data_IF_264669820524
#
_entry.id   IF_264669820524
#
_cell.length_a   1.000
_cell.length_b   1.000
_cell.length_c   1.000
_cell.angle_alpha   90.00
_cell.angle_beta   90.00
_cell.angle_gamma   90.00
#
_symmetry.space_group_name_H-M   'P 1'
#
loop_
_entity.id
_entity.type
_entity.pdbx_description
1 polymer ?
#
# COMPACT_ATOMS: atom_id res chain seq x y z
N UNK A 1 -20.33 -2.92 23.10
CA UNK A 1 -21.45 -4.08 23.17
C UNK A 1 -21.40 -5.07 23.22
N UNK A 2 -21.32 -5.50 21.56
CA UNK A 2 -21.61 -7.07 21.22
C UNK A 2 -19.84 -7.63 20.57
N UNK A 3 -18.94 -6.72 21.24
CA UNK A 3 -17.15 -7.58 20.90
C UNK A 3 -17.59 -7.77 22.87
N UNK A 4 -17.67 -7.64 23.50
CA UNK A 4 -17.57 -7.43 24.92
C UNK A 4 -18.57 -8.61 25.33
N UNK A 5 -20.04 -8.84 25.41
CA UNK A 5 -20.40 -9.92 25.24
C UNK A 5 -20.32 -11.32 24.62
N UNK A 6 -19.55 -10.81 23.44
CA UNK A 6 -18.76 -12.21 22.60
C UNK A 6 -17.33 -12.57 23.48
N UNK A 7 -16.68 -12.12 23.50
CA UNK A 7 -15.83 -11.93 24.91
C UNK A 7 -15.54 -12.54 26.41
N UNK A 8 -17.00 -12.36 26.80
CA UNK A 8 -17.28 -12.58 27.96
C UNK A 8 -17.66 -14.21 27.82
N UNK A 9 -19.03 -14.46 26.48
CA UNK A 9 -19.56 -15.78 26.50
C UNK A 9 -18.17 -16.43 26.35
N UNK A 10 -16.72 -16.61 25.28
CA UNK A 10 -16.15 -17.03 24.72
C UNK A 10 -15.17 -17.63 26.40
N UNK A 11 -15.18 -16.24 27.10
CA UNK A 11 -13.89 -16.62 28.02
C UNK A 11 -14.42 -17.52 29.20
N UNK A 12 -15.70 -17.12 29.54
CA UNK A 12 -16.87 -17.90 30.38
C UNK A 12 -16.51 -19.52 29.84
N UNK A 13 -16.78 -19.89 28.77
CA UNK A 13 -16.93 -21.29 27.72
C UNK A 13 -15.37 -21.85 28.10
N UNK A 14 -15.15 -20.98 27.86
CA UNK A 14 -12.70 -21.37 28.28
C UNK A 14 -12.95 -22.02 29.41
N UNK A 15 -13.10 -21.16 30.34
CA UNK A 15 -13.06 -21.50 31.51
C UNK A 15 -14.35 -22.90 32.21
N UNK A 16 -15.23 -22.53 31.55
CA UNK A 16 -15.92 -24.44 31.83
C UNK A 16 -14.87 -25.50 31.28
N UNK A 17 -14.45 -25.29 29.60
CA UNK A 17 -14.13 -26.30 29.18
C UNK A 17 -12.64 -27.25 30.11
N UNK A 18 -12.06 -26.04 30.43
CA UNK A 18 -10.62 -25.71 31.40
C UNK A 18 -10.98 -26.99 32.66
N UNK A 19 -11.40 -26.31 32.99
CA UNK A 19 -12.20 -26.72 34.53
C UNK A 19 -12.66 -28.23 34.53
N UNK A 20 -14.04 -28.90 33.96
CA UNK A 20 -14.25 -29.55 33.06
C UNK A 20 -13.31 -30.73 33.07
N UNK A 21 -12.37 -30.26 31.99
CA UNK A 21 -11.08 -31.36 31.57
C UNK A 21 -10.33 -31.65 33.03
N UNK A 22 -10.04 -30.51 34.27
CA UNK A 22 -9.19 -30.41 34.71
C UNK A 22 -9.81 -31.51 36.71
N UNK A 23 -11.29 -30.92 36.75
CA UNK A 23 -11.73 -31.85 37.91
C UNK A 23 -12.18 -33.49 37.23
N UNK A 24 -11.93 -33.71 36.03
CA UNK A 24 -12.54 -35.00 34.94
C UNK A 24 -11.18 -35.92 35.72
N UNK A 25 -9.82 -35.29 35.13
CA UNK A 25 -8.30 -35.91 35.29
C UNK A 25 -7.48 -35.55 36.51
N UNK A 26 -7.88 -34.53 37.06
CA UNK A 26 -6.71 -34.22 38.23
C UNK A 26 -5.40 -33.55 38.00
N UNK A 27 -4.57 -34.12 37.00
CA UNK A 27 -3.06 -33.84 36.79
C UNK A 27 -3.56 -33.53 35.22
N UNK A 28 -2.21 -31.66 35.59
CA UNK A 28 -2.30 -31.37 35.14
C UNK A 28 -1.93 -31.72 33.01
N UNK A 29 -0.89 -32.15 33.13
CA UNK A 29 -0.31 -33.14 32.17
C UNK A 29 -1.78 -33.73 30.93
N UNK A 30 -2.41 -34.59 31.56
CA UNK A 30 -3.63 -35.47 31.23
C UNK A 30 -4.57 -34.49 30.79
N UNK A 31 -4.95 -33.28 31.15
CA UNK A 31 -5.86 -32.03 30.93
C UNK A 31 -4.72 -31.42 29.96
N UNK A 32 -4.12 -31.02 29.90
CA UNK A 32 -3.53 -30.69 28.42
C UNK A 32 -3.83 -31.55 27.40
N UNK A 33 -3.09 -32.73 27.26
CA UNK A 33 -3.66 -34.11 26.26
C UNK A 33 -4.57 -33.87 25.81
N UNK A 34 -6.26 -33.88 26.73
CA UNK A 34 -7.84 -33.73 26.44
C UNK A 34 -7.97 -32.82 25.82
N UNK A 35 -7.39 -30.85 26.20
CA UNK A 35 -7.68 -30.04 25.71
C UNK A 35 -6.95 -29.96 24.20
N UNK A 36 -5.96 -30.66 24.31
CA UNK A 36 -5.24 -31.10 22.56
C UNK A 36 -5.97 -31.49 21.76
N UNK A 37 -6.04 -32.87 21.97
CA UNK A 37 -7.23 -34.17 21.42
C UNK A 37 -8.59 -33.80 21.00
N UNK A 38 -9.50 -33.22 22.20
CA UNK A 38 -10.88 -33.01 21.67
C UNK A 38 -10.79 -31.76 20.72
N UNK A 39 -11.43 -32.10 19.75
CA UNK A 39 -11.60 -31.44 18.56
C UNK A 39 -12.69 -29.99 19.15
N UNK A 40 -13.81 -30.56 20.17
CA UNK A 40 -14.70 -29.57 20.81
C UNK A 40 -13.72 -28.67 21.72
N UNK A 41 -13.03 -28.77 22.43
CA UNK A 41 -11.85 -28.24 23.80
C UNK A 41 -11.55 -27.30 22.45
N UNK A 42 -10.69 -28.02 21.18
CA UNK A 42 -9.88 -26.73 20.71
C UNK A 42 -10.33 -25.67 20.07
N UNK A 43 -11.85 -26.06 19.26
CA UNK A 43 -12.64 -25.36 18.82
C UNK A 43 -12.98 -24.23 19.74
N UNK A 44 -13.34 -24.33 21.07
CA UNK A 44 -12.90 -23.71 22.23
C UNK A 44 -11.80 -22.76 22.16
N UNK A 45 -11.06 -22.90 22.71
CA UNK A 45 -9.75 -22.35 22.71
C UNK A 45 -9.18 -21.49 21.24
N UNK A 46 -9.58 -21.85 20.52
CA UNK A 46 -9.72 -21.37 19.33
C UNK A 46 -10.48 -19.93 19.31
N UNK A 47 -11.54 -19.67 19.52
CA UNK A 47 -12.29 -19.07 19.63
C UNK A 47 -11.82 -17.77 20.20
N UNK A 48 -11.60 -18.18 21.65
CA UNK A 48 -10.52 -16.96 22.52
C UNK A 48 -9.64 -16.64 22.09
N UNK A 49 -8.99 -17.53 21.68
CA UNK A 49 -7.51 -17.31 20.83
C UNK A 49 -7.94 -15.93 20.08
N UNK A 50 -8.97 -16.62 19.16
CA UNK A 50 -9.17 -15.43 18.33
C UNK A 50 -9.62 -13.81 18.70
N UNK A 51 -10.34 -14.19 19.91
CA UNK A 51 -10.99 -12.91 20.58
C UNK A 51 -9.73 -11.96 21.08
N UNK A 52 -8.76 -12.46 21.60
CA UNK A 52 -7.67 -11.90 22.33
C UNK A 52 -7.04 -11.24 21.17
N UNK A 53 -6.95 -12.25 20.19
CA UNK A 53 -5.89 -11.49 19.05
C UNK A 53 -6.75 -10.09 19.03
N UNK A 54 -8.09 -10.06 18.37
CA UNK A 54 -8.99 -9.57 18.00
C UNK A 54 -8.73 -8.20 18.63
N UNK A 55 -8.57 -8.56 20.43
CA UNK A 55 -8.17 -7.40 21.15
C UNK A 55 -7.42 -6.54 21.11
N UNK A 56 -6.23 -7.45 21.34
CA UNK A 56 -5.09 -6.96 20.83
C UNK A 56 -4.75 -5.95 20.19
N UNK A 57 -5.14 -6.32 18.74
CA UNK A 57 -5.50 -5.71 17.43
C UNK A 57 -5.93 -4.26 17.25
N UNK A 58 -7.22 -4.73 18.22
CA UNK A 58 -7.82 -3.25 18.50
C UNK A 58 -7.12 -2.05 19.30
N UNK A 59 -6.59 -2.79 20.80
CA UNK A 59 -5.32 -1.56 21.26
C UNK A 59 -4.41 -1.40 20.57
N UNK A 60 -3.97 -2.18 19.52
CA UNK A 60 -2.72 -1.27 18.81
C UNK A 60 -2.93 -0.36 17.88
N UNK A 61 -4.26 -0.85 17.41
CA UNK A 61 -5.04 0.12 16.46
C UNK A 61 -5.02 1.61 17.46
N UNK A 62 -6.03 1.17 18.15
CA UNK A 62 -5.91 2.39 18.88
C UNK A 62 -4.71 3.32 19.50
N UNK A 63 -3.48 2.60 19.50
CA UNK A 63 -2.62 3.41 20.06
C UNK A 63 -2.00 3.86 19.33
N UNK A 64 -1.87 3.54 18.05
CA UNK A 64 -0.94 3.96 16.74
C UNK A 64 -1.42 4.67 15.92
N UNK A 65 -2.83 4.82 15.77
CA UNK A 65 -3.40 5.03 14.43
C UNK A 65 -5.11 5.60 15.12
N UNK A 66 -5.88 5.56 16.16
CA UNK A 66 -6.65 6.46 17.09
C UNK A 66 -8.13 6.07 16.14
N UNK A 67 -8.93 6.68 15.95
CA UNK A 67 -10.16 6.20 15.11
C UNK A 67 -9.66 6.10 13.74
N UNK A 68 -10.21 5.00 13.29
CA UNK A 68 -10.47 4.94 11.39
C UNK A 68 -11.62 5.35 11.35
N UNK A 69 -11.27 6.34 9.85
CA UNK A 69 -11.98 6.75 9.19
C UNK A 69 -12.71 6.05 8.22
N UNK A 70 -14.36 6.45 8.19
CA UNK A 70 -14.95 5.76 7.26
C UNK A 70 -14.73 5.00 6.11
N UNK A 71 -13.69 5.68 5.30
CA UNK A 71 -13.17 5.08 3.74
C UNK A 71 -11.78 4.26 4.12
N UNK A 72 -10.94 4.09 5.39
CA UNK A 72 -10.46 2.92 5.73
C UNK A 72 -10.69 1.87 5.88
N UNK A 73 -12.07 2.23 6.74
CA UNK A 73 -12.84 1.22 7.38
C UNK A 73 -13.32 0.30 5.94
N UNK A 74 -13.87 0.87 5.10
CA UNK A 74 -14.51 0.37 3.55
C UNK A 74 -13.50 -0.56 2.71
N UNK A 75 -12.17 0.25 2.76
CA UNK A 75 -10.90 -0.23 2.17
C UNK A 75 -10.83 -1.50 2.54
N UNK A 76 -10.48 -1.72 3.79
CA UNK A 76 -10.36 -2.90 4.75
C UNK A 76 -11.46 -3.88 4.74
N UNK A 77 -12.51 -3.50 4.45
CA UNK A 77 -13.43 -4.95 4.02
C UNK A 77 -13.40 -5.14 2.76
N UNK A 78 -12.85 -4.09 1.88
CA UNK A 78 -12.85 -4.98 0.50
C UNK A 78 -11.90 -5.81 0.28
N UNK A 79 -10.42 -5.30 1.33
CA UNK A 79 -9.48 -5.75 0.55
C UNK A 79 -8.87 -7.15 1.74
N UNK A 80 -10.07 -6.87 2.87
CA UNK A 80 -9.73 -8.53 3.45
C UNK A 80 -10.24 -9.69 3.22
N UNK A 81 -11.79 -9.03 2.41
CA UNK A 81 -12.78 -9.95 2.11
C UNK A 81 -11.43 -11.02 0.46
N UNK A 82 -10.98 -10.06 -0.07
CA UNK A 82 -10.20 -10.79 -1.22
C UNK A 82 -9.15 -11.74 -0.73
N UNK A 83 -7.94 -11.07 0.47
CA UNK A 83 -7.34 -12.12 1.07
C UNK A 83 -7.54 -13.20 1.92
N UNK A 84 -8.67 -13.38 2.11
CA UNK A 84 -9.13 -14.23 2.71
C UNK A 84 -9.51 -15.35 1.64
N UNK A 85 -10.30 -14.87 1.07
CA UNK A 85 -10.80 -15.96 -0.49
C UNK A 85 -9.73 -16.50 -1.22
N UNK A 86 -8.14 -15.64 -1.29
CA UNK A 86 -6.81 -15.86 -1.64
C UNK A 86 -6.61 -16.91 -0.83
N UNK A 87 -6.40 -17.17 0.17
CA UNK A 87 -5.80 -18.04 1.14
C UNK A 87 -6.78 -19.70 1.23
N UNK A 88 -7.88 -19.37 0.83
CA UNK A 88 -8.49 -20.34 1.20
C UNK A 88 -8.55 -20.91 -0.64
N UNK A 89 -8.18 -20.22 -1.39
CA UNK A 89 -7.64 -20.89 -2.68
C UNK A 89 -6.40 -21.47 -2.74
N UNK A 90 -5.18 -21.06 -1.62
CA UNK A 90 -3.87 -21.40 -1.26
C UNK A 90 -3.76 -22.91 -0.25
N UNK A 91 -5.22 -23.06 0.45
CA UNK A 91 -5.65 -24.01 1.00
C UNK A 91 -5.74 -25.51 0.16
N UNK A 92 -6.41 -25.55 -0.97
CA UNK A 92 -7.03 -26.25 -1.72
C UNK A 92 -5.50 -26.71 -2.61
N UNK A 93 -4.45 -26.18 -2.59
CA UNK A 93 -3.00 -26.75 -2.75
C UNK A 93 -2.32 -27.24 -1.68
N UNK A 94 -2.54 -26.52 -0.78
CA UNK A 94 -1.37 -27.67 0.08
C UNK A 94 -2.38 -28.10 1.66
N UNK A 95 -3.12 -28.73 1.12
CA UNK A 95 -4.66 -29.75 1.76
C UNK A 95 -4.11 -30.24 3.38
N UNK A 96 -2.52 -30.92 3.08
CA UNK A 96 -2.15 -31.44 4.09
C UNK A 96 -1.30 -30.85 5.43
N UNK A 97 -0.83 -29.40 4.67
CA UNK A 97 -0.05 -28.89 5.93
C UNK A 97 -1.31 -28.26 6.88
N UNK A 98 -2.78 -28.48 6.82
CA UNK A 98 -3.70 -27.22 7.47
C UNK A 98 -3.55 -27.69 8.72
N UNK A 99 -2.79 -27.14 9.37
CA UNK A 99 -3.32 -27.21 10.92
C UNK A 99 -3.23 -26.13 12.31
N UNK A 100 -2.68 -26.62 13.20
CA UNK A 100 -3.07 -25.00 14.32
C UNK A 100 -1.46 -24.24 13.85
N UNK A 101 -0.79 -24.39 13.84
CA UNK A 101 0.73 -23.27 13.20
C UNK A 101 -0.17 -22.84 11.86
N UNK A 102 -0.49 -23.52 11.01
CA UNK A 102 -0.96 -22.84 9.88
C UNK A 102 -1.84 -22.04 9.90
N UNK A 103 -3.04 -22.08 10.91
CA UNK A 103 -3.82 -21.30 11.29
C UNK A 103 -3.01 -20.06 11.77
N UNK A 104 -2.17 -20.01 12.53
CA UNK A 104 -1.76 -19.09 13.57
C UNK A 104 -0.66 -18.56 12.97
N UNK A 105 -0.26 -18.55 11.80
CA UNK A 105 0.57 -17.61 10.34
C UNK A 105 -0.54 -17.29 9.84
N UNK A 106 -1.39 -17.62 9.52
CA UNK A 106 -2.35 -17.23 8.32
C UNK A 106 -3.05 -15.79 9.59
N UNK A 107 -3.57 -15.73 10.55
CA UNK A 107 -4.04 -15.21 11.74
C UNK A 107 -2.87 -14.14 11.60
N UNK A 108 -1.48 -14.24 11.44
CA UNK A 108 -0.66 -13.51 11.81
C UNK A 108 -0.72 -12.34 10.45
N UNK A 109 -0.12 -13.19 9.62
CA UNK A 109 -0.51 -12.36 8.13
C UNK A 109 -1.83 -11.72 7.61
N UNK A 110 -2.58 -12.19 7.92
CA UNK A 110 -4.19 -11.23 7.61
C UNK A 110 -4.02 -9.77 8.54
N UNK A 111 -3.49 -10.25 9.87
CA UNK A 111 -3.02 -8.99 10.84
C UNK A 111 -1.85 -7.76 10.35
N UNK A 112 -0.99 -8.65 9.84
CA UNK A 112 -0.15 -7.60 9.64
C UNK A 112 -0.09 -6.92 8.06
N UNK A 113 -1.05 -7.89 7.31
CA UNK A 113 -1.71 -6.91 6.49
C UNK A 113 -2.48 -6.05 6.89
N UNK A 114 -3.51 -5.82 7.79
CA UNK A 114 -4.41 -5.14 7.79
C UNK A 114 -3.62 -3.64 8.19
N UNK A 115 -2.38 -4.16 9.18
CA UNK A 115 -2.32 -2.83 9.46
C UNK A 115 -1.12 -2.42 8.33
N UNK A 116 -0.67 -2.62 7.31
CA UNK A 116 -0.35 -2.15 5.97
C UNK A 116 -0.69 -1.11 5.57
N UNK A 117 -2.39 -1.69 5.94
CA UNK A 117 -3.08 -1.01 4.60
C UNK A 117 -3.87 -0.15 5.33
N UNK A 118 -3.93 -0.05 6.69
CA UNK A 118 -4.28 1.78 7.24
C UNK A 118 -2.86 2.04 7.25
N UNK A 119 -1.69 1.68 7.53
CA UNK A 119 -0.41 3.46 7.12
C UNK A 119 -0.38 3.36 5.91
N UNK A 120 -0.42 2.58 4.94
CA UNK A 120 -0.90 3.22 3.25
C UNK A 120 -1.81 4.10 3.52
N UNK A 121 -3.19 4.20 3.99
CA UNK A 121 -4.29 5.23 3.28
C UNK A 121 -4.23 6.19 4.60
N UNK A 122 -3.49 5.90 5.76
CA UNK A 122 -2.79 7.06 6.27
C UNK A 122 -1.83 8.25 5.62
N UNK A 123 -0.92 7.46 5.00
CA UNK A 123 0.22 8.37 4.44
C UNK A 123 -0.49 9.03 3.34
N UNK A 124 -1.30 8.20 2.16
CA UNK A 124 -1.71 8.57 1.38
C UNK A 124 -2.80 9.94 1.88
N UNK A 125 -3.39 10.01 2.69
CA UNK A 125 -3.90 11.15 3.69
C UNK A 125 -3.51 12.06 3.99
N UNK A 126 -1.78 12.13 4.47
CA UNK A 126 -1.55 13.27 4.58
C UNK A 126 -1.08 14.39 3.91
N UNK A 127 -1.59 14.10 2.32
CA UNK A 127 -1.61 15.03 1.27
C UNK A 127 -2.63 16.04 1.58
N UNK A 128 -3.65 15.65 1.96
CA UNK A 128 -4.73 16.02 2.35
C UNK A 128 -4.90 17.10 3.54
N UNK A 129 -4.04 17.33 4.37
CA UNK A 129 -4.17 17.42 5.84
C UNK A 129 -3.34 18.26 6.02
N UNK A 130 -3.07 19.73 6.18
CA UNK A 130 -1.81 20.41 6.48
C UNK A 130 -1.31 20.69 7.63
N UNK A 131 -2.33 20.12 8.51
CA UNK A 131 -1.31 20.09 10.23
C UNK A 131 -1.00 18.88 10.76
N UNK A 132 -0.38 18.52 10.47
CA UNK A 132 -0.01 17.23 11.00
C UNK A 132 0.80 17.47 12.63
N UNK A 133 0.28 16.39 13.72
CA UNK A 133 1.27 16.80 15.17
C UNK A 133 2.85 16.07 14.97
N UNK A 134 3.78 16.66 15.53
CA UNK A 134 4.58 15.55 16.10
C UNK A 134 4.33 14.05 16.36
N UNK A 135 3.37 14.06 17.46
CA UNK A 135 2.84 12.54 17.68
C UNK A 135 2.37 11.76 16.28
N UNK A 136 1.90 12.31 15.69
CA UNK A 136 1.76 11.59 14.42
C UNK A 136 2.86 10.91 13.97
N UNK A 137 3.63 11.49 13.74
CA UNK A 137 4.82 11.48 12.98
C UNK A 137 5.55 10.71 13.91
N UNK A 138 5.60 10.56 15.08
CA UNK A 138 6.45 9.42 15.73
C UNK A 138 5.75 7.75 15.76
N UNK A 139 4.49 8.22 15.82
CA UNK A 139 3.48 6.88 15.57
C UNK A 139 3.86 6.55 14.43
N UNK A 140 3.42 6.96 13.04
CA UNK A 140 3.85 6.34 11.82
C UNK A 140 5.08 6.04 11.55
N UNK A 141 6.19 6.86 11.76
CA UNK A 141 7.54 6.50 11.81
C UNK A 141 7.82 4.91 12.61
N UNK A 142 6.59 5.16 14.09
CA UNK A 142 7.40 3.89 15.06
C UNK A 142 6.60 2.66 14.36
N UNK A 143 5.59 2.88 13.84
CA UNK A 143 4.15 1.41 13.39
C UNK A 143 5.27 0.61 11.83
N UNK A 144 5.61 1.70 10.98
CA UNK A 144 6.14 1.42 10.18
C UNK A 144 7.13 0.52 10.31
N UNK A 145 8.36 1.19 11.21
CA UNK A 145 9.28 0.49 11.31
C UNK A 145 9.55 -1.09 12.29
N UNK A 146 8.22 -1.16 13.04
CA UNK A 146 7.94 -2.19 13.80
C UNK A 146 7.45 -3.38 12.43
N UNK A 147 6.54 -3.11 11.68
CA UNK A 147 6.09 -3.70 10.76
C UNK A 147 7.16 -4.27 9.64
N UNK A 148 8.57 -3.53 9.37
CA UNK A 148 9.57 -3.68 8.26
C UNK A 148 10.12 -4.63 9.70
N UNK A 149 10.45 -4.84 10.34
CA UNK A 149 11.33 -5.68 11.77
C UNK A 149 10.07 -7.46 11.75
N UNK A 150 9.11 -6.71 11.77
CA UNK A 150 8.33 -8.06 11.86
C UNK A 150 8.22 -9.07 10.84
N UNK A 151 8.20 -8.27 9.12
CA UNK A 151 8.04 -9.16 7.95
C UNK A 151 9.34 -9.53 7.84
N UNK A 152 10.62 -8.97 8.17
CA UNK A 152 12.26 -9.36 7.51
C UNK A 152 12.35 -10.65 8.49
N UNK A 153 11.29 -10.32 10.03
CA UNK A 153 11.65 -11.69 10.73
C UNK A 153 10.80 -12.94 10.30
N UNK A 154 9.56 -12.86 9.71
CA UNK A 154 8.93 -13.50 9.65
C UNK A 154 9.47 -14.20 7.98
N UNK A 155 9.95 -13.37 7.02
CA UNK A 155 10.25 -13.60 6.02
C UNK A 155 11.26 -14.46 6.23
N UNK A 156 12.70 -13.78 7.34
CA UNK A 156 13.76 -15.11 7.70
C UNK A 156 13.74 -16.01 8.37
N UNK A 157 12.06 -16.28 9.38
CA UNK A 157 11.99 -17.93 9.66
C UNK A 157 11.07 -18.56 8.52
N UNK A 158 10.62 -17.61 7.60
CA UNK A 158 9.91 -18.53 6.32
C UNK A 158 11.34 -19.70 5.54
N UNK A 159 11.86 -18.49 5.39
CA UNK A 159 13.18 -19.82 4.71
C UNK A 159 13.69 -20.47 5.56
N UNK A 160 14.37 -19.97 7.10
CA UNK A 160 15.00 -21.08 7.34
C UNK A 160 14.42 -22.05 7.55
N UNK A 161 12.95 -22.07 7.92
CA UNK A 161 12.04 -23.15 7.89
C UNK A 161 12.31 -23.77 6.21
N UNK A 162 11.45 -23.46 5.44
CA UNK A 162 12.01 -24.17 3.99
C UNK A 162 12.89 -25.06 3.63
N UNK A 163 14.48 -24.39 4.43
CA UNK A 163 15.71 -25.26 4.12
C UNK A 163 15.32 -26.09 4.68
N UNK A 164 15.30 -26.40 6.44
CA UNK A 164 15.50 -27.40 7.20
C UNK A 164 14.27 -28.29 6.71
N UNK A 165 13.28 -28.17 6.37
CA UNK A 165 12.33 -28.92 6.34
C UNK A 165 11.79 -29.83 5.31
N UNK A 166 12.00 -28.86 3.80
CA UNK A 166 12.11 -28.52 2.27
C UNK A 166 10.61 -27.73 2.19
N UNK A 167 10.46 -27.93 1.08
CA UNK A 167 8.74 -26.89 0.61
C UNK A 167 7.62 -27.66 1.01
N UNK A 168 6.91 -26.35 1.64
CA UNK A 168 5.80 -26.73 2.33
C UNK A 168 4.97 -24.89 2.24
N UNK A 169 3.99 -25.13 3.09
CA UNK A 169 3.49 -23.60 2.61
C UNK A 169 3.82 -22.32 3.06
N UNK A 170 4.76 -22.60 4.32
CA UNK A 170 5.96 -21.38 4.41
C UNK A 170 6.60 -20.49 3.42
N UNK A 171 6.41 -21.01 1.99
CA UNK A 171 6.55 -20.46 0.79
C UNK A 171 5.86 -19.24 0.22
N UNK A 172 4.66 -19.65 0.81
CA UNK A 172 3.48 -18.35 0.51
C UNK A 172 3.51 -17.71 1.27
N UNK A 173 3.84 -18.22 2.57
CA UNK A 173 3.69 -16.86 3.89
C UNK A 173 5.22 -16.09 3.81
N UNK A 174 6.01 -16.41 3.42
CA UNK A 174 7.07 -15.81 2.97
C UNK A 174 7.22 -15.00 1.53
N UNK A 175 6.76 -15.30 0.71
CA UNK A 175 6.75 -14.54 -0.67
C UNK A 175 4.95 -13.41 -0.07
N UNK A 176 4.50 -13.82 0.51
CA UNK A 176 3.26 -12.56 1.27
C UNK A 176 4.02 -11.73 1.91
N UNK A 177 4.63 -11.74 2.57
CA UNK A 177 5.79 -10.92 3.55
C UNK A 177 6.75 -10.27 2.59
N UNK A 178 7.53 -10.69 1.59
CA UNK A 178 8.29 -9.92 1.26
C UNK A 178 7.51 -8.90 0.26
N UNK A 179 6.20 -9.28 -0.44
CA UNK A 179 5.20 -7.83 -0.81
C UNK A 179 5.09 -7.42 0.18
N UNK A 180 4.55 -7.74 1.09
CA UNK A 180 4.68 -6.46 2.15
C UNK A 180 5.40 -5.90 2.69
N UNK A 181 6.74 -6.16 2.49
CA UNK A 181 8.16 -5.46 2.66
C UNK A 181 7.95 -4.70 1.74
N UNK A 182 8.24 -4.50 0.22
CA UNK A 182 7.81 -3.65 -0.71
C UNK A 182 6.93 -2.69 -0.94
N UNK A 183 5.90 -2.98 -0.21
CA UNK A 183 4.91 -2.39 -0.18
C UNK A 183 5.12 -1.67 0.95
N UNK A 184 5.60 -1.45 2.35
CA UNK A 184 6.32 -0.76 3.69
C UNK A 184 7.25 0.15 3.09
N UNK A 185 8.14 -0.32 2.41
CA UNK A 185 9.13 0.52 1.28
C UNK A 185 8.31 1.74 0.35
N UNK A 186 7.84 1.29 -0.04
CA UNK A 186 6.87 2.34 -0.92
C UNK A 186 6.54 3.39 -0.19
N UNK A 187 5.55 2.86 1.13
CA UNK A 187 4.72 3.78 1.66
C UNK A 187 5.74 4.82 2.51
N UNK A 188 6.92 4.15 3.01
CA UNK A 188 7.54 5.01 3.65
C UNK A 188 8.15 6.09 2.77
N UNK A 189 8.51 5.54 1.20
CA UNK A 189 9.54 6.77 0.42
C UNK A 189 8.19 7.53 0.16
N UNK A 190 7.22 7.71 -0.24
CA UNK A 190 5.67 8.56 0.23
C UNK A 190 5.47 9.20 1.20
N UNK A 191 5.49 8.76 2.26
CA UNK A 191 5.71 9.68 3.99
C UNK A 191 7.10 10.45 3.57
N UNK A 192 8.09 10.20 3.56
CA UNK A 192 9.91 10.89 3.43
C UNK A 192 9.25 12.24 2.34
N UNK A 193 8.20 12.02 1.34
CA UNK A 193 8.14 13.11 0.09
C UNK A 193 6.90 13.97 0.49
N UNK A 194 6.02 13.29 1.20
CA UNK A 194 4.64 14.19 1.70
C UNK A 194 5.24 15.09 2.94
N UNK A 195 6.05 14.55 3.79
CA UNK A 195 7.00 15.04 4.81
C UNK A 195 7.84 16.27 3.99
N UNK A 196 8.76 16.60 2.99
CA UNK A 196 9.47 17.19 2.45
C UNK A 196 8.34 18.30 1.71
N UNK A 197 7.31 17.65 1.40
CA UNK A 197 6.30 18.86 0.55
C UNK A 197 5.45 19.76 1.57
N UNK A 198 5.56 18.97 2.92
CA UNK A 198 4.59 19.82 4.06
C UNK A 198 5.41 20.76 4.77
N UNK A 199 7.00 20.76 4.36
CA UNK A 199 7.69 21.50 5.15
C UNK A 199 8.41 22.94 3.98
N UNK A 200 7.72 22.64 2.67
CA UNK A 200 8.26 23.98 1.90
C UNK A 200 7.22 25.08 1.66
N UNK A 201 7.97 26.04 2.00
CA UNK A 201 7.01 27.38 1.32
C UNK A 201 5.97 27.01 0.26
N UNK A 202 6.49 26.36 -0.85
CA UNK A 202 5.73 26.37 -1.83
C UNK A 202 5.42 24.99 -2.25
N UNK A 203 4.30 25.15 -3.38
CA UNK A 203 3.90 23.50 -3.58
C UNK A 203 5.06 22.78 -4.36
N UNK A 204 5.12 21.38 -3.89
CA UNK A 204 6.42 21.22 -4.96
C UNK A 204 5.50 20.29 -6.50
N UNK A 205 5.64 20.89 -7.32
CA UNK A 205 5.22 20.95 -8.76
C UNK A 205 5.91 19.13 -9.37
N UNK A 206 6.79 18.67 -9.20
CA UNK A 206 7.71 17.93 -9.86
C UNK A 206 7.28 16.07 -8.51
N UNK A 207 6.42 16.68 -7.46
CA UNK A 207 6.47 15.23 -6.44
C UNK A 207 5.23 14.60 -7.42
N UNK A 208 4.27 14.89 -7.76
CA UNK A 208 3.59 13.60 -8.59
C UNK A 208 3.92 12.61 -9.54
N UNK A 209 5.25 13.31 -9.96
CA UNK A 209 5.96 12.51 -11.18
C UNK A 209 7.42 11.63 -10.13
N UNK A 210 7.55 11.99 -9.02
CA UNK A 210 8.41 11.24 -8.39
C UNK A 210 7.75 10.07 -7.51
N UNK A 211 6.42 10.32 -7.03
CA UNK A 211 5.03 9.21 -7.03
C UNK A 211 5.14 8.27 -7.82
N UNK A 212 4.62 8.84 -9.11
CA UNK A 212 4.67 7.55 -10.52
C UNK A 212 5.81 6.90 -10.66
N UNK A 213 6.79 7.66 -10.68
CA UNK A 213 8.18 7.01 -10.88
C UNK A 213 8.48 5.41 -9.72
N UNK A 214 7.76 5.96 -8.23
CA UNK A 214 8.01 4.89 -7.28
C UNK A 214 7.24 4.18 -7.31
N UNK A 215 5.70 3.95 -7.30
CA UNK A 215 4.70 3.39 -7.94
C UNK A 215 5.17 2.47 -9.17
N UNK A 216 5.63 2.99 -10.49
CA UNK A 216 6.12 2.18 -11.24
C UNK A 216 7.42 1.27 -11.27
N UNK A 217 8.39 1.11 -10.15
CA UNK A 217 9.52 0.32 -9.94
C UNK A 217 8.86 -0.68 -8.93
N UNK A 218 7.83 -0.38 -7.95
CA UNK A 218 6.90 -0.94 -7.42
C UNK A 218 6.51 -2.16 -7.95
N UNK A 219 5.82 -1.63 -9.13
CA UNK A 219 4.92 -2.61 -9.96
C UNK A 219 5.62 -3.03 -10.35
N UNK A 220 6.97 -2.90 -10.73
CA UNK A 220 8.03 -3.88 -11.25
C UNK A 220 8.44 -5.06 -11.10
N UNK A 221 8.77 -4.35 -9.15
CA UNK A 221 9.58 -5.02 -8.26
C UNK A 221 8.45 -6.58 -8.10
N UNK A 222 7.05 -6.13 -7.69
CA UNK A 222 5.83 -7.02 -7.36
C UNK A 222 6.30 -8.09 -8.68
N UNK A 223 6.03 -7.45 -9.70
CA UNK A 223 5.42 -8.72 -11.17
C UNK A 223 6.87 -9.60 -11.03
N UNK A 224 8.44 -9.19 -11.03
CA UNK A 224 9.22 -9.93 -10.76
C UNK A 224 9.23 -11.00 -9.63
N UNK A 225 8.62 -10.42 -8.41
CA UNK A 225 8.73 -11.65 -6.70
C UNK A 225 7.11 -12.32 -7.56
N UNK A 226 6.18 -12.03 -8.66
CA UNK A 226 5.16 -12.99 -8.39
C UNK A 226 5.46 -13.90 -9.60
N UNK A 227 6.41 -13.60 -10.78
CA UNK A 227 6.54 -14.31 -11.76
C UNK A 227 7.65 -15.47 -11.48
N UNK A 228 8.87 -15.02 -10.20
CA UNK A 228 9.64 -15.85 -10.00
C UNK A 228 9.36 -16.70 -8.92
N UNK A 229 7.84 -16.18 -7.94
CA UNK A 229 7.04 -17.29 -7.10
C UNK A 229 5.97 -18.11 -7.86
N UNK A 230 5.73 -17.58 -8.69
CA UNK A 230 4.95 -18.48 -10.03
C UNK A 230 5.55 -19.70 -10.23
N UNK A 231 6.82 -19.83 -11.11
CA UNK A 231 7.66 -20.49 -11.49
C UNK A 231 8.00 -21.94 -10.27
N UNK A 232 8.63 -21.04 -9.21
CA UNK A 232 8.99 -21.84 -8.37
C UNK A 232 8.05 -22.86 -7.81
N UNK A 233 6.31 -22.24 -7.53
CA UNK A 233 5.24 -22.82 -7.14
C UNK A 233 4.64 -24.14 -8.10
N UNK A 234 4.52 -23.79 -9.38
CA UNK A 234 4.68 -24.76 -10.46
C UNK A 234 5.69 -25.41 -10.62
N UNK A 235 7.07 -25.42 -10.31
CA UNK A 235 7.93 -26.41 -10.47
C UNK A 235 8.02 -27.51 -9.17
N UNK A 236 7.14 -26.98 -8.18
CA UNK A 236 7.29 -27.82 -6.85
C UNK A 236 6.10 -28.26 -6.20
N UNK A 237 4.55 -28.03 -6.84
CA UNK A 237 3.61 -28.06 -6.42
C UNK A 237 2.56 -28.19 -7.12
N UNK A 238 2.80 -27.33 -8.17
CA UNK A 238 1.45 -27.57 -9.40
C UNK A 238 1.25 -26.28 -9.30
N UNK A 239 -0.16 -25.91 -9.88
CA UNK A 239 -0.60 -24.49 -10.40
C UNK A 239 -1.10 -23.76 -9.45
N UNK A 240 -0.40 -22.40 -9.56
CA UNK A 240 -0.88 -21.47 -8.02
C UNK A 240 -1.64 -20.59 -8.29
N UNK A 241 -3.51 -21.04 -8.44
CA UNK A 241 -4.69 -20.32 -8.99
C UNK A 241 -4.84 -19.06 -8.00
N UNK A 242 -3.95 -18.89 -6.36
CA UNK A 242 -4.26 -17.77 -5.62
C UNK A 242 -3.29 -16.86 -6.06
N UNK A 243 -2.47 -16.98 -6.90
CA UNK A 243 -2.15 -15.84 -6.91
C UNK A 243 -2.34 -14.80 -9.10
N UNK A 244 -2.81 -16.07 -9.70
CA UNK A 244 -3.00 -15.33 -10.79
C UNK A 244 -4.40 -13.97 -10.36
N UNK A 245 -5.44 -13.69 -10.09
CA UNK A 245 -5.62 -12.88 -9.97
C UNK A 245 -4.76 -11.30 -9.66
N UNK A 246 -4.00 -11.30 -8.62
CA UNK A 246 -2.99 -10.31 -7.94
C UNK A 246 -1.99 -10.04 -9.14
N UNK A 247 -1.13 -11.27 -9.90
CA UNK A 247 -0.24 -11.21 -10.95
C UNK A 247 -0.99 -10.07 -12.41
N UNK A 248 -2.29 -11.02 -12.42
CA UNK A 248 -3.15 -10.00 -13.33
C UNK A 248 -3.22 -8.57 -13.25
N UNK A 249 -3.83 -8.24 -11.72
CA UNK A 249 -4.08 -6.60 -11.56
C UNK A 249 -2.92 -6.10 -11.58
N UNK A 250 -1.63 -6.66 -10.84
CA UNK A 250 -0.39 -5.87 -11.08
C UNK A 250 0.39 -5.75 -12.40
N UNK A 251 0.06 -6.29 -13.47
CA UNK A 251 0.72 -6.36 -15.04
C UNK A 251 -0.10 -5.68 -15.14
N UNK A 252 -1.73 -5.66 -15.48
CA UNK A 252 -2.58 -4.27 -15.83
C UNK A 252 -2.34 -3.28 -15.14
N UNK A 253 -2.10 -3.23 -14.39
CA UNK A 253 -1.63 -1.53 -13.45
C UNK A 253 0.08 -1.44 -14.37
N UNK A 254 1.42 -2.37 -14.76
CA UNK A 254 1.96 -2.03 -14.72
C UNK A 254 1.99 -1.42 -16.69
N UNK A 255 1.63 -2.41 -17.01
CA UNK A 255 1.27 -1.85 -19.06
C UNK A 255 0.31 -0.70 -19.17
N UNK A 256 -0.27 0.01 -18.14
CA UNK A 256 -0.87 0.97 -17.86
C UNK A 256 0.10 2.34 -17.56
N UNK A 257 0.75 2.48 -16.61
CA UNK A 257 1.53 2.94 -16.33
C UNK A 257 3.07 3.39 -17.47
N UNK A 258 2.89 1.99 -17.70
CA UNK A 258 4.17 1.99 -18.81
C UNK A 258 3.34 2.89 -20.32
N UNK A 259 2.42 3.14 -20.50
CA UNK A 259 1.21 3.90 -21.90
C UNK A 259 1.48 5.43 -21.52
N UNK A 260 0.75 5.48 -20.00
CA UNK A 260 0.94 6.97 -19.29
C UNK A 260 2.12 7.38 -19.54
N UNK A 261 3.42 6.49 -19.41
CA UNK A 261 4.95 7.26 -19.23
C UNK A 261 5.33 7.60 -20.55
N UNK A 262 5.00 6.87 -21.66
CA UNK A 262 5.50 7.11 -22.91
C UNK A 262 4.46 8.37 -23.23
N UNK A 263 3.32 7.70 -23.01
CA UNK A 263 2.30 9.06 -23.49
C UNK A 263 2.93 10.55 -22.96
N UNK A 264 3.38 11.03 -21.71
CA UNK A 264 3.66 12.04 -20.95
C UNK A 264 5.15 12.13 -21.72
N UNK A 265 6.30 11.30 -22.24
CA UNK A 265 7.00 11.62 -22.74
C UNK A 265 6.71 12.34 -23.96
N UNK A 266 6.27 11.32 -24.76
CA UNK A 266 5.63 11.94 -26.59
C UNK A 266 4.99 13.43 -26.23
N UNK A 267 4.26 13.90 -25.19
CA UNK A 267 3.55 14.81 -25.16
C UNK A 267 4.10 15.98 -24.53
N UNK A 268 5.26 15.95 -23.80
CA UNK A 268 6.65 16.52 -23.09
C UNK A 268 7.62 16.73 -24.14
N UNK A 269 7.68 15.74 -25.06
CA UNK A 269 8.93 15.89 -26.18
C UNK A 269 9.13 17.15 -26.87
N UNK A 270 10.03 18.12 -27.36
CA UNK A 270 9.65 19.51 -28.29
C UNK A 270 9.10 20.12 -27.70
N UNK A 271 8.10 20.22 -26.57
CA UNK A 271 7.02 21.10 -25.94
C UNK A 271 7.61 23.00 -25.76
N UNK A 272 8.80 22.88 -25.75
CA UNK A 272 9.97 24.00 -25.73
C UNK A 272 9.83 24.56 -27.29
N UNK A 273 9.89 23.53 -28.55
CA UNK A 273 9.95 24.03 -29.66
C UNK A 273 8.97 24.12 -30.42
N UNK A 274 7.86 23.52 -29.81
CA UNK A 274 6.83 22.98 -30.72
C UNK A 274 5.51 24.48 -29.94
N UNK A 275 5.75 24.98 -29.53
CA UNK A 275 4.88 26.19 -28.81
C UNK A 275 5.83 27.43 -28.74
N UNK A 276 5.71 28.45 -29.55
CA UNK A 276 5.91 29.97 -29.26
C UNK A 276 5.73 30.43 -27.84
N UNK A 277 6.89 31.53 -27.86
CA UNK A 277 6.47 32.47 -26.24
C UNK A 277 5.86 33.35 -26.80
N UNK A 278 5.45 33.68 -25.86
CA UNK A 278 4.05 34.86 -25.68
C UNK A 278 4.81 36.33 -25.90
N UNK A 279 4.34 37.03 -27.11
CA UNK A 279 5.22 38.33 -26.96
C UNK A 279 4.62 38.93 -25.66
N UNK A 280 5.23 40.27 -25.00
CA UNK A 280 5.03 41.21 -24.07
C UNK A 280 3.46 42.14 -24.39
N UNK A 281 3.62 42.33 -26.06
CA UNK A 281 1.96 42.71 -26.51
C UNK A 281 1.12 41.84 -26.71
N UNK A 282 1.19 40.44 -26.84
CA UNK A 282 0.18 39.58 -26.62
C UNK A 282 -0.19 39.37 -25.51
N UNK A 283 0.70 39.63 -24.58
CA UNK A 283 0.07 39.48 -23.15
C UNK A 283 -0.54 40.03 -22.51
N UNK A 284 0.10 41.75 -23.19
CA UNK A 284 -1.18 42.71 -22.67
C UNK A 284 -1.98 42.98 -22.85
N UNK A 285 -2.66 42.33 -24.43
CA UNK A 285 -3.62 41.83 -25.17
C UNK A 285 -5.04 41.02 -24.63
N UNK A 286 -4.73 40.23 -23.80
CA UNK A 286 -4.41 39.26 -22.89
C UNK A 286 -4.98 39.14 -21.61
N UNK A 287 -6.08 38.47 -20.78
CA UNK A 287 -5.61 38.17 -19.22
C UNK A 287 -4.22 37.82 -19.06
N UNK A 288 -3.47 38.39 -18.07
CA UNK A 288 -1.83 38.22 -17.54
C UNK A 288 -2.50 36.56 -16.62
N UNK A 289 -3.53 36.46 -16.19
CA UNK A 289 -3.71 35.61 -15.13
C UNK A 289 -4.09 34.09 -16.01
N UNK A 290 -2.66 33.13 -15.59
CA UNK A 290 -3.00 31.71 -15.84
C UNK A 290 -4.04 31.11 -15.72
N UNK A 291 -5.19 30.50 -15.90
CA UNK A 291 -6.41 29.99 -15.60
C UNK A 291 -5.76 29.01 -15.38
N UNK A 292 -5.18 27.84 -15.03
CA UNK A 292 -4.11 27.00 -14.34
C UNK A 292 -3.99 26.95 -12.96
N UNK A 293 -2.94 28.33 -12.89
CA UNK A 293 -2.20 27.92 -11.48
C UNK A 293 -2.90 29.32 -11.08
N UNK A 294 -3.49 30.31 -11.88
CA UNK A 294 -4.11 31.60 -10.99
C UNK A 294 -2.87 32.70 -10.56
N UNK A 295 -2.12 32.49 -11.17
CA UNK A 295 -1.27 33.57 -10.97
C UNK A 295 -0.72 34.06 -12.27
N UNK A 296 -0.27 35.63 -12.05
CA UNK A 296 0.22 36.50 -13.04
C UNK A 296 1.50 35.67 -14.10
N UNK A 297 1.40 35.54 -15.78
CA UNK A 297 2.34 35.15 -16.34
C UNK A 297 3.24 36.55 -16.66
N UNK A 298 4.48 36.11 -16.74
CA UNK A 298 5.20 37.54 -16.95
C UNK A 298 5.80 37.04 -18.87
N UNK A 299 5.86 37.91 -19.38
CA UNK A 299 6.66 38.17 -20.92
C UNK A 299 7.80 37.45 -20.27
N UNK A 300 8.54 36.63 -21.68
CA UNK A 300 10.12 36.29 -21.36
C UNK A 300 10.76 37.41 -21.42
N UNK A 301 10.99 38.54 -20.60
CA UNK A 301 11.80 39.60 -20.78
C UNK A 301 13.45 39.51 -20.85
N UNK A 302 13.09 40.16 -22.27
CA UNK A 302 14.50 40.38 -23.04
C UNK A 302 15.48 39.24 -23.39
N UNK A 303 15.19 38.81 -24.67
CA UNK A 303 15.79 38.65 -25.94
C UNK A 303 15.49 39.10 -27.53
N UNK A 304 15.46 40.80 -27.32
CA UNK A 304 15.58 40.90 -28.73
C UNK A 304 17.07 40.49 -29.68
N UNK A 305 17.43 39.00 -29.81
CA UNK A 305 18.84 38.59 -30.23
C UNK A 305 18.22 37.28 -30.51
N UNK A 306 18.78 36.67 -31.53
CA UNK A 306 18.82 35.23 -32.45
C UNK A 306 19.16 34.52 -30.81
N UNK A 307 18.61 33.47 -30.90
CA UNK A 307 18.91 32.26 -29.72
C UNK A 307 18.60 32.48 -28.09
N UNK A 308 17.76 32.60 -28.02
CA UNK A 308 17.15 32.80 -26.58
C UNK A 308 16.88 31.24 -26.02
N UNK A 309 17.89 30.39 -25.80
CA UNK A 309 17.85 29.50 -24.36
C UNK A 309 17.56 29.87 -23.34
N UNK A 310 16.14 29.66 -23.26
CA UNK A 310 16.23 29.00 -21.32
C UNK A 310 15.67 29.90 -20.39
N UNK A 311 14.61 30.99 -20.89
CA UNK A 311 13.77 31.08 -19.62
C UNK A 311 12.72 30.13 -19.03
N UNK A 312 12.99 29.18 -17.76
CA UNK A 312 12.25 27.91 -17.59
C UNK A 312 11.18 27.98 -17.57
N UNK A 313 10.48 29.69 -17.28
CA UNK A 313 8.75 29.54 -17.23
C UNK A 313 8.55 30.74 -18.37
N UNK A 314 9.11 30.77 -19.18
CA UNK A 314 8.27 31.53 -20.25
C UNK A 314 6.75 31.51 -20.57
N UNK A 315 5.85 32.14 -20.64
CA UNK A 315 4.28 32.21 -20.97
C UNK A 315 4.22 31.19 -22.58
N UNK A 316 3.68 30.39 -22.79
CA UNK A 316 3.80 29.90 -23.72
C UNK A 316 2.16 29.81 -24.71
N UNK A 317 2.19 30.28 -25.84
CA UNK A 317 0.65 30.22 -27.18
C UNK A 317 0.40 28.95 -27.35
N UNK A 318 -0.43 28.93 -27.03
CA UNK A 318 -1.31 27.53 -28.32
C UNK A 318 -1.77 27.87 -29.54
N UNK A 319 -1.78 26.96 -30.46
CA UNK A 319 -2.77 27.38 -31.87
C UNK A 319 -3.97 27.86 -31.36
N UNK A 320 -4.76 27.76 -30.45
CA UNK A 320 -5.85 28.22 -30.42
C UNK A 320 -6.15 29.52 -29.93
N UNK A 321 -4.64 30.12 -29.78
CA UNK A 321 -4.55 31.61 -29.06
C UNK A 321 -4.26 31.34 -27.52
N UNK A 322 -4.85 30.74 -26.65
CA UNK A 322 -4.81 30.66 -25.32
C UNK A 322 -2.88 30.55 -24.99
N UNK A 323 -3.00 31.42 -24.11
CA UNK A 323 -1.92 31.57 -23.71
C UNK A 323 -1.56 31.15 -21.88
N UNK A 324 -0.26 30.02 -21.55
CA UNK A 324 -0.32 29.46 -20.26
C UNK A 324 1.34 29.60 -20.04
N UNK A 325 1.46 29.80 -18.60
CA UNK A 325 2.78 29.52 -17.93
C UNK A 325 3.16 27.64 -18.51
N UNK A 326 4.62 27.83 -19.01
CA UNK A 326 5.38 26.44 -19.45
C UNK A 326 4.94 25.65 -18.54
N UNK A 327 5.13 25.41 -17.42
CA UNK A 327 4.86 24.06 -16.32
C UNK A 327 3.71 23.36 -16.21
N UNK A 328 2.84 25.02 -16.16
CA UNK A 328 1.35 24.35 -16.12
C UNK A 328 0.44 23.88 -17.12
N UNK A 329 1.35 24.48 -18.46
CA UNK A 329 0.76 23.68 -19.56
C UNK A 329 1.42 21.98 -19.90
N UNK A 330 2.81 21.93 -19.34
CA UNK A 330 3.22 20.86 -19.42
C UNK A 330 3.00 19.50 -18.72
N UNK A 331 2.35 20.39 -17.27
CA UNK A 331 1.31 19.45 -16.81
C UNK A 331 0.17 18.97 -17.02
N UNK A 332 -0.91 20.37 -17.37
CA UNK A 332 -2.07 19.51 -17.57
C UNK A 332 -1.77 18.48 -19.32
N UNK A 333 -1.29 19.15 -19.92
CA UNK A 333 -0.83 18.35 -21.71
C UNK A 333 -0.16 16.54 -21.12
N UNK A 334 0.20 16.64 -19.90
CA UNK A 334 0.73 15.59 -19.34
C UNK A 334 -0.52 14.45 -18.83
N UNK A 335 -1.84 15.00 -18.75
CA UNK A 335 -3.25 14.66 -18.15
C UNK A 335 -3.88 14.78 -19.38
N UNK A 336 -4.34 15.68 -20.30
CA UNK A 336 -5.28 15.67 -21.12
C UNK A 336 -5.20 16.49 -22.28
N UNK A 337 -5.07 16.03 -23.53
CA UNK A 337 -4.32 16.59 -24.72
C UNK A 337 -5.45 17.94 -25.66
N UNK A 338 -6.37 18.29 -24.21
CA UNK A 338 -7.04 19.61 -25.02
C UNK A 338 -6.56 20.76 -24.26
N UNK A 339 -6.47 21.35 -25.29
CA UNK A 339 -6.44 22.85 -24.37
C UNK A 339 -7.17 23.01 -22.85
N UNK A 340 -6.40 23.54 -21.94
CA UNK A 340 -7.52 23.86 -20.58
C UNK A 340 -8.26 25.17 -20.71
N UNK A 341 -9.55 25.49 -21.61
CA UNK A 341 -10.08 26.06 -21.89
C UNK A 341 -11.50 25.94 -22.24
#
# INVERSE_FOLDING_TARGET
MRLALFGAASTALTALVVANAYLQRGLFFTTCIHLTRSSASLIVLLNLALFVTIVLAKAAQAAFFGQLRALEVEHLYERSWFAVTETCLAMTIFREDFGLLFLAFFGMLLLVKIFHWIVQDRVDFMEQSPNLTLGFHVRMVTIMGLLMVTDLALVGYAIDYTLRVGPTMMIIFGFEYTILISLNVSTFVKYVLHTIDLRGERPWEDKPMYIFYLDLVVDFFKLVTYFLFFIIVVHLIGMPLHILRDLWVTLRSFIQRCKDLIQYRRATANMQDRYPNATAEELAATDRTCIICREEMDAAVGAAGAGAEGAPDAAKKLPCGHIFHFHCLRSWLGRQQSCPT
#
